data_IF_329150324564
#
_entry.id   IF_329150324564
#
_cell.length_a   1.000
_cell.length_b   1.000
_cell.length_c   1.000
_cell.angle_alpha   90.00
_cell.angle_beta   90.00
_cell.angle_gamma   90.00
#
_symmetry.space_group_name_H-M   'P 1'
#
loop_
_entity.id
_entity.type
_entity.pdbx_description
1 polymer ?
#
# COMPACT_ATOMS: atom_id res chain seq x y z
N UNK A 1 33.01 -12.41 -13.01
CA UNK A 1 32.41 -12.33 -11.85
C UNK A 1 33.84 -12.59 -10.64
N UNK A 2 33.81 -12.09 -9.50
CA UNK A 2 34.50 -12.32 -8.27
C UNK A 2 33.66 -12.36 -7.63
N UNK A 3 34.49 -13.78 -6.76
CA UNK A 3 33.35 -14.60 -5.50
C UNK A 3 34.45 -14.36 -3.99
N UNK A 4 34.99 -13.23 -4.41
CA UNK A 4 35.67 -12.46 -2.87
C UNK A 4 35.08 -11.04 -3.21
N UNK A 5 34.64 -10.29 -1.68
CA UNK A 5 34.27 -8.93 -1.32
C UNK A 5 35.84 -8.03 -1.18
N UNK A 6 35.73 -7.27 -2.24
CA UNK A 6 36.66 -6.17 -2.21
C UNK A 6 37.09 -5.48 -0.90
N UNK A 7 38.42 -5.77 -0.42
CA UNK A 7 38.52 -5.04 1.01
C UNK A 7 38.57 -3.34 1.26
N UNK A 8 38.17 -2.85 -0.14
CA UNK A 8 37.78 -1.40 0.34
C UNK A 8 36.38 -1.50 0.39
N UNK A 9 35.79 -2.65 0.50
CA UNK A 9 34.26 -2.22 0.72
C UNK A 9 34.01 -3.38 2.18
N UNK A 10 35.27 -4.10 2.88
CA UNK A 10 35.21 -4.74 4.39
C UNK A 10 34.23 -3.49 5.57
N UNK A 11 34.88 -2.40 4.90
CA UNK A 11 34.05 -1.68 6.38
C UNK A 11 32.43 -1.61 6.17
N UNK A 12 32.45 -1.30 4.81
CA UNK A 12 30.33 -2.08 4.90
C UNK A 12 29.70 -2.99 6.20
N UNK A 13 30.64 -4.26 5.50
CA UNK A 13 30.29 -5.51 6.70
C UNK A 13 30.04 -4.92 8.18
N UNK A 14 30.74 -4.49 8.38
CA UNK A 14 31.19 -4.21 10.30
C UNK A 14 30.10 -2.71 10.36
N UNK A 15 29.62 -1.99 9.49
CA UNK A 15 28.71 -1.24 9.04
C UNK A 15 27.21 -1.47 9.44
N UNK A 16 27.19 -2.49 8.27
CA UNK A 16 26.10 -3.63 8.13
C UNK A 16 25.61 -4.01 9.62
N UNK A 17 26.73 -4.65 10.49
CA UNK A 17 26.07 -4.81 11.52
C UNK A 17 26.13 -4.27 12.78
N UNK A 18 26.96 -3.07 12.69
CA UNK A 18 26.52 -1.88 14.23
C UNK A 18 25.23 -1.15 13.84
N UNK A 19 24.75 -1.22 12.72
CA UNK A 19 23.46 -0.53 12.44
C UNK A 19 22.33 -1.33 12.13
N UNK A 20 22.15 -2.57 12.32
CA UNK A 20 21.48 -3.96 12.10
C UNK A 20 20.65 -3.48 10.91
N UNK A 21 20.67 -3.28 9.68
CA UNK A 21 20.53 -2.77 8.47
C UNK A 21 21.71 -3.26 7.02
N UNK A 22 21.30 -4.32 6.64
CA UNK A 22 20.02 -5.33 6.01
C UNK A 22 19.90 -6.08 7.65
N UNK A 23 19.36 -7.32 7.18
CA UNK A 23 19.32 -7.93 7.92
C UNK A 23 20.04 -9.08 7.65
N UNK A 24 20.58 -9.78 8.53
CA UNK A 24 21.74 -10.65 9.14
C UNK A 24 21.83 -11.71 7.51
N UNK A 25 20.54 -12.66 7.18
CA UNK A 25 20.09 -13.23 5.99
C UNK A 25 20.84 -12.49 4.80
N UNK A 26 19.91 -11.11 4.45
CA UNK A 26 20.44 -9.87 3.54
C UNK A 26 21.52 -10.08 3.11
N UNK A 27 22.51 -9.69 4.18
CA UNK A 27 23.70 -9.23 4.35
C UNK A 27 25.20 -10.52 3.88
N UNK A 28 24.62 -11.47 4.79
CA UNK A 28 25.19 -12.73 4.10
C UNK A 28 25.38 -13.09 3.06
N UNK A 29 24.16 -13.26 2.05
CA UNK A 29 23.81 -13.52 1.04
C UNK A 29 24.44 -12.66 -0.07
N UNK A 30 24.42 -11.11 0.62
CA UNK A 30 25.62 -10.38 -0.35
C UNK A 30 26.57 -10.68 -0.76
N UNK A 31 27.15 -10.93 0.78
CA UNK A 31 28.54 -11.08 0.90
C UNK A 31 29.43 -12.27 0.10
N UNK A 32 28.57 -13.75 0.23
CA UNK A 32 28.46 -14.68 -0.16
C UNK A 32 28.82 -14.85 -2.19
N UNK A 33 27.86 -14.01 -2.36
CA UNK A 33 27.69 -13.71 -4.19
C UNK A 33 28.68 -12.27 -4.24
N UNK A 34 29.39 -11.82 -3.52
CA UNK A 34 30.59 -11.03 -4.11
C UNK A 34 30.71 -9.93 -5.08
N UNK A 35 31.15 -9.58 -5.34
CA UNK A 35 31.51 -8.76 -6.66
C UNK A 35 30.74 -8.76 -8.11
N UNK A 36 30.82 -8.11 -9.02
CA UNK A 36 31.36 -7.87 -10.85
C UNK A 36 32.19 -6.76 -10.92
N UNK A 37 32.64 -7.24 -11.79
CA UNK A 37 33.75 -6.24 -12.46
C UNK A 37 33.40 -6.00 -13.45
N UNK A 38 33.57 -4.79 -14.43
CA UNK A 38 32.74 -4.44 -15.58
C UNK A 38 34.23 -3.63 -16.28
N UNK A 39 34.54 -3.66 -17.58
CA UNK A 39 35.47 -2.49 -18.11
C UNK A 39 34.70 -0.76 -18.18
N UNK A 40 34.67 -0.60 -17.54
CA UNK A 40 34.07 1.23 -17.21
C UNK A 40 35.98 1.68 -17.04
N UNK A 41 36.88 2.44 -18.20
CA UNK A 41 38.09 3.45 -17.34
C UNK A 41 37.47 4.39 -16.84
N UNK A 42 38.20 5.30 -16.10
CA UNK A 42 38.08 6.08 -15.61
C UNK A 42 38.27 7.66 -16.40
N UNK A 43 38.70 7.01 -17.68
CA UNK A 43 38.55 8.35 -18.68
C UNK A 43 38.75 7.55 -20.07
N UNK A 44 37.85 7.96 -21.30
CA UNK A 44 38.18 7.54 -22.21
C UNK A 44 38.97 7.02 -22.89
N UNK A 45 40.39 7.44 -22.60
CA UNK A 45 41.71 7.19 -22.63
C UNK A 45 42.28 5.59 -22.29
N UNK A 46 41.39 5.30 -21.14
CA UNK A 46 41.91 4.33 -20.10
C UNK A 46 41.30 2.74 -20.65
N UNK A 47 41.43 2.49 -21.62
CA UNK A 47 40.46 1.23 -22.41
C UNK A 47 40.76 -0.31 -21.49
N UNK A 48 42.14 0.04 -20.79
CA UNK A 48 42.47 -1.27 -19.61
C UNK A 48 41.89 -1.05 -18.22
N UNK A 49 41.43 -0.57 -18.06
CA UNK A 49 40.82 -0.34 -16.40
C UNK A 49 39.33 -0.93 -16.02
N UNK A 50 39.19 -1.84 -14.80
CA UNK A 50 37.51 -1.92 -14.63
C UNK A 50 37.38 -1.70 -13.58
N UNK A 51 35.90 -1.39 -13.25
CA UNK A 51 35.65 -0.96 -11.79
C UNK A 51 35.04 -2.05 -11.40
N UNK A 52 34.56 -1.76 -10.16
CA UNK A 52 33.87 -2.89 -9.21
C UNK A 52 32.34 -2.68 -9.41
N UNK A 53 31.68 -3.45 -9.56
CA UNK A 53 29.99 -3.01 -9.85
C UNK A 53 29.36 -4.12 -8.37
N UNK A 54 28.75 -3.75 -8.04
CA UNK A 54 27.57 -3.61 -6.66
C UNK A 54 26.29 -4.47 -6.80
N UNK A 55 26.36 -3.93 -8.36
CA UNK A 55 24.95 -4.46 -8.59
C UNK A 55 23.82 -5.48 -8.16
N UNK A 56 24.55 -6.51 -7.83
CA UNK A 56 23.70 -7.62 -7.65
C UNK A 56 23.07 -7.62 -6.14
N UNK A 57 24.06 -7.13 -5.55
CA UNK A 57 23.97 -6.36 -3.63
C UNK A 57 23.11 -5.32 -3.92
N UNK A 58 23.06 -4.38 -5.03
CA UNK A 58 22.21 -3.38 -4.78
C UNK A 58 20.89 -3.88 -5.28
N UNK A 59 21.00 -4.77 -5.93
CA UNK A 59 19.55 -5.50 -6.10
C UNK A 59 18.87 -6.29 -5.00
N UNK A 60 19.38 -7.18 -4.41
CA UNK A 60 19.16 -7.07 -2.99
C UNK A 60 18.74 -6.58 -1.87
N UNK A 61 19.37 -5.73 -2.01
CA UNK A 61 18.72 -4.44 -0.43
C UNK A 61 17.88 -3.65 -1.34
N UNK A 62 17.55 -3.67 -2.42
CA UNK A 62 16.24 -3.14 -2.84
C UNK A 62 15.01 -4.35 -2.73
N UNK A 63 15.01 -5.27 -3.10
CA UNK A 63 14.33 -6.32 -3.16
C UNK A 63 14.04 -6.79 -1.28
N UNK A 64 15.13 -6.56 0.01
CA UNK A 64 14.56 -6.25 0.91
C UNK A 64 13.84 -5.19 1.51
N UNK A 65 13.82 -4.51 0.49
CA UNK A 65 12.81 -2.30 1.37
C UNK A 65 11.31 -3.10 1.69
N UNK A 66 10.78 -2.64 2.80
CA UNK A 66 9.38 -2.19 3.11
C UNK A 66 8.98 -1.69 1.72
N UNK A 67 7.84 -1.51 1.85
CA UNK A 67 6.50 -0.99 0.96
C UNK A 67 6.84 0.51 0.90
N UNK A 68 7.24 0.92 2.03
CA UNK A 68 7.16 2.70 2.27
C UNK A 68 8.49 3.18 1.29
N UNK A 69 9.53 2.28 2.06
CA UNK A 69 11.01 2.73 1.37
C UNK A 69 11.04 2.35 -0.01
N UNK A 70 10.27 1.32 -0.87
CA UNK A 70 10.27 1.05 -2.53
C UNK A 70 9.38 2.47 -2.80
N UNK A 71 7.94 2.98 -2.16
CA UNK A 71 7.66 4.03 -2.72
C UNK A 71 8.71 5.22 -2.40
N UNK A 72 9.30 5.20 -1.52
CA UNK A 72 10.24 6.93 -1.07
C UNK A 72 11.45 6.77 -2.71
N UNK A 73 11.85 5.59 -3.12
CA UNK A 73 12.75 5.64 -3.54
C UNK A 73 12.17 6.12 -4.97
N UNK A 74 10.39 5.12 -5.85
CA UNK A 74 10.33 5.74 -6.80
C UNK A 74 9.76 7.19 -6.95
N UNK A 75 9.54 7.92 -5.90
CA UNK A 75 9.24 8.99 -5.45
C UNK A 75 10.69 9.89 -5.68
N UNK A 76 11.21 9.75 -4.81
CA UNK A 76 12.71 10.62 -5.53
C UNK A 76 13.28 10.46 -6.89
N UNK A 77 12.74 8.73 -7.49
CA UNK A 77 13.60 9.01 -8.91
C UNK A 77 12.56 9.90 -9.71
N UNK A 78 11.20 9.79 -9.54
CA UNK A 78 10.30 11.00 -10.33
C UNK A 78 10.47 12.47 -10.12
N UNK A 79 11.06 13.03 -8.68
CA UNK A 79 10.59 14.17 -8.54
C UNK A 79 12.02 14.54 -9.55
N UNK A 80 13.47 13.42 -9.49
CA UNK A 80 14.56 13.46 -10.18
C UNK A 80 14.22 13.93 -11.74
N UNK A 81 13.76 13.41 -12.31
CA UNK A 81 13.26 13.21 -13.36
C UNK A 81 12.43 14.53 -14.00
N UNK A 82 11.45 15.12 -13.16
CA UNK A 82 10.32 15.46 -13.80
C UNK A 82 10.55 16.80 -12.94
N UNK A 83 11.45 17.53 -11.80
CA UNK A 83 11.59 18.76 -11.22
C UNK A 83 12.48 19.22 -11.17
N UNK A 84 13.92 18.65 -10.62
CA UNK A 84 15.05 18.68 -10.94
C UNK A 84 16.26 18.51 -12.33
N UNK A 85 15.38 17.53 -13.13
CA UNK A 85 16.35 17.89 -14.39
C UNK A 85 16.07 18.73 -15.67
N UNK A 86 14.38 18.84 -15.45
CA UNK A 86 14.20 20.21 -16.28
C UNK A 86 14.74 21.24 -16.76
N UNK A 87 15.53 21.72 -15.85
CA UNK A 87 16.21 22.95 -16.06
C UNK A 87 17.74 22.61 -15.99
N UNK A 88 18.59 21.63 -15.96
CA UNK A 88 19.66 21.19 -15.63
C UNK A 88 20.49 20.34 -15.73
N UNK A 89 19.89 19.13 -16.97
CA UNK A 89 20.05 17.91 -17.46
C UNK A 89 21.60 17.64 -17.61
N UNK A 90 22.02 17.18 -16.55
CA UNK A 90 23.11 16.50 -16.41
C UNK A 90 24.09 15.72 -15.18
N UNK A 91 23.86 16.47 -13.82
CA UNK A 91 24.74 16.43 -12.42
C UNK A 91 23.98 14.96 -11.98
N UNK A 92 22.60 14.97 -12.10
CA UNK A 92 22.25 13.92 -11.05
C UNK A 92 21.55 12.94 -11.74
N UNK A 93 21.71 11.81 -11.32
CA UNK A 93 21.06 10.31 -12.10
C UNK A 93 20.57 9.33 -10.85
N UNK A 94 19.27 8.57 -11.14
CA UNK A 94 19.04 7.74 -10.01
C UNK A 94 19.59 6.82 -9.41
N UNK A 95 20.94 6.44 -10.26
CA UNK A 95 22.15 6.14 -8.99
C UNK A 95 22.09 6.85 -7.69
N UNK A 96 22.44 8.43 -7.61
CA UNK A 96 22.32 8.98 -6.61
C UNK A 96 21.29 9.01 -5.42
N UNK A 97 20.07 8.57 -5.99
CA UNK A 97 18.72 8.73 -5.14
C UNK A 97 18.85 7.81 -4.64
N UNK A 98 19.49 6.10 -5.02
CA UNK A 98 19.29 4.64 -5.08
C UNK A 98 20.22 5.14 -3.07
N UNK A 99 21.33 5.44 -3.90
CA UNK A 99 22.55 5.68 -2.63
C UNK A 99 21.96 6.54 -1.38
N UNK A 100 21.51 7.60 -1.56
CA UNK A 100 21.51 8.37 -0.59
C UNK A 100 19.73 7.62 0.13
N UNK A 101 18.85 6.89 -0.48
CA UNK A 101 17.92 5.80 0.16
C UNK A 101 18.59 5.10 1.12
N UNK A 102 19.67 4.59 0.54
CA UNK A 102 20.19 3.30 1.68
C UNK A 102 21.07 4.10 2.88
N UNK A 103 21.18 5.02 2.49
CA UNK A 103 22.29 5.72 3.68
C UNK A 103 21.74 6.22 4.61
N UNK A 104 19.70 6.73 4.20
CA UNK A 104 18.83 7.47 5.29
C UNK A 104 18.68 5.89 5.88
N UNK A 105 18.18 4.96 5.21
CA UNK A 105 17.99 3.47 5.93
C UNK A 105 18.53 3.10 6.86
N UNK A 106 19.80 3.15 6.22
CA UNK A 106 20.87 2.92 7.34
C UNK A 106 21.27 3.21 8.61
N UNK A 107 21.26 4.65 8.69
CA UNK A 107 21.27 5.96 9.16
C UNK A 107 20.57 6.35 10.05
N UNK A 108 19.48 6.62 9.80
CA UNK A 108 18.51 7.28 10.70
C UNK A 108 17.23 6.38 11.06
N UNK A 109 18.09 5.39 12.41
CA UNK A 109 16.96 4.98 13.21
C UNK A 109 15.64 5.74 13.78
N UNK A 110 15.97 6.93 13.85
CA UNK A 110 15.00 7.60 14.04
C UNK A 110 13.43 7.31 13.24
N UNK A 111 13.58 7.49 11.73
CA UNK A 111 13.12 7.67 10.64
C UNK A 111 12.10 6.20 10.47
N UNK A 112 10.95 6.37 10.76
CA UNK A 112 9.90 5.38 10.47
C UNK A 112 9.58 5.65 9.39
N UNK A 113 9.57 4.01 8.72
CA UNK A 113 9.14 4.13 7.17
C UNK A 113 7.98 2.91 7.21
N UNK A 114 7.16 3.77 7.43
CA UNK A 114 5.55 3.65 7.26
C UNK A 114 4.89 4.59 6.38
N UNK A 115 3.62 4.06 5.80
CA UNK A 115 3.67 5.02 4.92
C UNK A 115 2.61 6.48 5.31
N UNK A 116 2.41 6.46 6.70
CA UNK A 116 1.88 7.56 7.02
C UNK A 116 3.45 8.95 7.16
N UNK A 117 4.22 8.00 7.17
CA UNK A 117 5.58 9.24 7.10
C UNK A 117 5.90 9.58 5.72
N UNK A 118 5.67 8.86 4.28
CA UNK A 118 6.21 8.98 3.14
C UNK A 118 6.84 9.90 2.50
N UNK A 119 6.53 11.78 2.89
CA UNK A 119 6.70 12.77 2.48
C UNK A 119 7.69 13.13 3.31
N UNK A 120 7.76 12.74 5.08
CA UNK A 120 8.81 12.96 5.66
C UNK A 120 10.03 12.29 5.30
N UNK A 121 9.68 10.80 5.00
CA UNK A 121 10.74 10.24 4.50
C UNK A 121 11.21 10.49 3.46
N UNK A 122 10.61 11.34 2.10
CA UNK A 122 11.27 11.73 1.14
C UNK A 122 11.59 13.00 1.55
N UNK A 123 10.99 14.03 2.17
CA UNK A 123 11.94 15.43 2.91
C UNK A 123 13.23 14.97 3.16
N UNK A 124 13.59 14.14 4.02
CA UNK A 124 14.67 13.26 4.58
C UNK A 124 15.79 13.34 3.62
N UNK A 125 15.52 12.47 2.40
CA UNK A 125 16.21 12.17 1.68
C UNK A 125 16.84 13.70 0.61
N UNK A 126 15.78 14.70 0.57
CA UNK A 126 16.17 15.85 0.32
C UNK A 126 16.88 16.63 0.61
N UNK A 127 16.59 16.57 1.90
CA UNK A 127 17.65 17.31 3.16
C UNK A 127 19.44 16.85 2.86
N UNK A 128 18.79 15.47 2.63
CA UNK A 128 20.23 14.77 2.38
C UNK A 128 20.84 14.88 1.18
N UNK A 129 20.50 15.15 0.05
CA UNK A 129 20.69 15.21 -1.22
C UNK A 129 21.46 16.93 -1.34
N UNK A 130 20.90 17.92 -0.75
CA UNK A 130 21.14 19.03 -0.79
C UNK A 130 22.27 19.57 0.15
N UNK A 131 22.34 18.57 1.43
CA UNK A 131 24.04 18.69 1.95
C UNK A 131 24.87 17.76 1.17
N UNK A 132 24.76 17.22 0.61
CA UNK A 132 25.50 16.91 -0.28
C UNK A 132 26.04 17.06 -1.47
N UNK A 133 25.61 18.14 -2.39
CA UNK A 133 25.45 18.59 -3.25
C UNK A 133 26.17 20.15 -2.57
N UNK A 134 25.50 20.66 -1.40
CA UNK A 134 26.68 21.44 -0.67
C UNK A 134 28.17 21.48 -0.50
N UNK A 135 28.19 20.57 -0.26
CA UNK A 135 29.46 19.52 0.38
C UNK A 135 30.51 18.92 -0.56
N UNK A 136 29.69 18.87 -1.93
CA UNK A 136 30.18 18.06 -3.37
C UNK A 136 30.71 16.91 -3.32
N UNK A 137 29.98 15.85 -1.88
CA UNK A 137 29.94 14.73 -1.52
C UNK A 137 28.77 13.85 -1.43
N UNK A 138 29.28 13.04 -2.20
CA UNK A 138 28.31 12.01 -2.47
C UNK A 138 29.22 10.72 -2.23
N UNK A 139 29.25 10.33 -1.02
CA UNK A 139 29.27 8.84 -0.70
C UNK A 139 28.86 7.27 -1.30
N UNK A 140 29.57 6.97 -1.84
CA UNK A 140 29.25 5.57 -2.62
C UNK A 140 29.11 4.19 -1.08
N UNK A 141 27.62 3.75 -1.26
CA UNK A 141 27.25 2.94 -0.35
C UNK A 141 28.30 1.85 0.51
N UNK A 142 28.88 1.18 -0.99
CA UNK A 142 29.64 -0.20 -0.18
C UNK A 142 30.61 0.43 -0.03
N UNK A 143 31.63 1.63 -0.46
CA UNK A 143 33.00 2.08 -0.94
C UNK A 143 32.78 3.46 -0.21
N UNK A 144 32.21 3.76 1.28
CA UNK A 144 32.35 5.47 1.14
C UNK A 144 33.38 6.47 0.95
N UNK A 145 34.70 6.29 0.16
CA UNK A 145 35.76 7.01 0.08
C UNK A 145 35.44 7.17 -0.92
N UNK A 146 34.84 6.71 -2.33
CA UNK A 146 34.29 6.64 -3.64
C UNK A 146 33.54 8.06 -3.41
N UNK A 147 33.88 9.33 -3.22
CA UNK A 147 32.92 10.14 -3.85
C UNK A 147 32.56 10.26 -4.97
N UNK A 148 31.12 9.50 -5.29
CA UNK A 148 30.32 9.81 -6.75
C UNK A 148 30.09 11.04 -7.73
N UNK A 149 30.55 12.48 -6.72
CA UNK A 149 30.23 13.59 -6.91
C UNK A 149 31.30 14.23 -7.57
N UNK A 150 32.12 13.32 -7.86
CA UNK A 150 33.80 13.58 -7.77
C UNK A 150 33.49 13.61 -8.93
N UNK A 151 34.55 15.03 -10.23
CA UNK A 151 34.11 15.56 -11.44
C UNK A 151 33.12 15.88 -12.05
N UNK A 152 31.53 15.21 -11.25
CA UNK A 152 30.52 15.63 -11.81
C UNK A 152 29.99 16.94 -11.63
N UNK A 153 29.76 16.96 -10.25
CA UNK A 153 29.00 17.66 -9.40
C UNK A 153 30.32 18.49 -8.68
N UNK A 154 30.85 19.87 -9.29
CA UNK A 154 31.86 20.85 -9.31
C UNK A 154 32.13 21.89 -9.95
N UNK A 155 32.59 23.04 -9.02
CA UNK A 155 32.28 24.75 -9.51
C UNK A 155 30.83 24.87 -9.63
N UNK A 156 30.29 26.03 -10.88
CA UNK A 156 29.46 26.19 -11.33
C UNK A 156 28.32 25.38 -11.43
N UNK A 157 28.56 24.08 -11.64
CA UNK A 157 27.24 22.96 -11.90
C UNK A 157 26.96 22.90 -10.22
N UNK A 158 27.73 22.88 -9.37
CA UNK A 158 27.55 22.02 -8.27
C UNK A 158 26.84 23.38 -7.70
N UNK A 159 27.20 24.81 -7.73
CA UNK A 159 26.98 26.02 -7.20
C UNK A 159 24.75 26.38 -7.52
N UNK A 160 24.98 25.72 -9.38
CA UNK A 160 24.04 26.13 -9.78
C UNK A 160 22.62 24.77 -9.26
N UNK A 161 23.17 23.83 -9.05
CA UNK A 161 22.32 23.01 -8.66
C UNK A 161 22.03 23.11 -7.17
N UNK A 162 23.04 23.28 -6.31
CA UNK A 162 22.18 23.86 -5.06
C UNK A 162 21.90 24.79 -5.19
N UNK A 163 21.38 25.81 -5.66
CA UNK A 163 21.05 26.99 -5.74
C UNK A 163 19.36 26.72 -5.99
N UNK A 164 19.16 25.62 -7.18
CA UNK A 164 17.67 25.08 -7.61
C UNK A 164 17.18 23.93 -6.69
N UNK A 165 17.95 23.45 -5.70
CA UNK A 165 17.58 22.80 -4.95
C UNK A 165 17.49 23.08 -3.79
N UNK A 166 17.50 24.36 -3.23
CA UNK A 166 17.90 24.94 -1.87
C UNK A 166 16.40 26.28 -2.60
N UNK A 167 16.22 26.45 -3.41
CA UNK A 167 14.84 27.20 -4.03
C UNK A 167 13.86 26.27 -3.63
N UNK A 168 13.50 24.75 -4.31
CA UNK A 168 12.92 23.97 -3.95
C UNK A 168 12.87 23.70 -2.28
N UNK A 169 13.41 23.70 -1.57
CA UNK A 169 13.38 23.33 -0.07
C UNK A 169 12.89 24.49 0.21
N UNK A 170 12.98 26.02 -0.12
CA UNK A 170 12.58 26.98 0.31
C UNK A 170 10.96 26.67 0.08
N UNK A 171 10.24 26.18 -1.23
CA UNK A 171 8.80 26.33 -0.76
C UNK A 171 7.97 24.92 -0.19
N UNK A 172 8.98 24.08 0.21
CA UNK A 172 8.46 23.10 1.17
C UNK A 172 7.97 21.79 0.53
N UNK A 173 7.38 20.93 1.12
CA UNK A 173 6.50 19.69 0.69
C UNK A 173 5.54 20.13 -0.58
N UNK A 174 4.93 21.27 -0.87
CA UNK A 174 4.15 21.63 -2.22
C UNK A 174 5.45 21.92 -3.33
N UNK A 175 6.46 21.79 -3.29
CA UNK A 175 7.27 21.17 -4.70
C UNK A 175 7.25 20.51 -5.75
N UNK A 176 6.54 19.36 -4.46
CA UNK A 176 6.01 18.07 -5.46
C UNK A 176 5.31 18.18 -6.11
N UNK A 177 4.22 19.37 -6.06
CA UNK A 177 2.62 19.75 -7.66
C UNK A 177 3.47 20.28 -8.23
N UNK A 178 4.74 20.50 -8.42
CA UNK A 178 5.20 20.91 -9.80
C UNK A 178 5.54 19.68 -10.54
N UNK A 179 6.38 18.50 -10.27
CA UNK A 179 6.00 17.42 -10.98
C UNK A 179 4.52 16.84 -11.40
N UNK A 180 4.16 16.62 -12.91
CA UNK A 180 3.07 16.13 -13.41
C UNK A 180 2.64 15.00 -12.88
N UNK A 181 3.35 13.98 -12.49
CA UNK A 181 3.32 12.47 -12.42
C UNK A 181 3.19 12.80 -10.56
N UNK A 182 3.46 13.34 -9.94
CA UNK A 182 3.38 13.70 -8.60
C UNK A 182 2.38 14.18 -7.70
N UNK A 183 2.07 15.76 -8.82
CA UNK A 183 1.13 16.52 -8.68
C UNK A 183 -0.34 15.77 -9.05
N UNK A 184 -0.52 15.04 -9.85
CA UNK A 184 -2.06 13.98 -10.39
C UNK A 184 -2.33 13.68 -9.03
N UNK A 185 -1.20 12.36 -8.20
CA UNK A 185 -1.78 11.96 -6.93
C UNK A 185 -2.12 12.71 -5.42
N UNK A 186 -1.15 14.02 -5.66
CA UNK A 186 -1.07 14.47 -4.51
C UNK A 186 -2.64 15.23 -4.37
N UNK A 187 -2.77 16.31 -5.91
CA UNK A 187 -4.27 16.97 -5.97
C UNK A 187 -5.09 16.04 -5.67
N UNK A 188 -5.34 15.08 -5.75
CA UNK A 188 -6.49 14.29 -5.82
C UNK A 188 -6.72 13.99 -4.41
N UNK A 189 -5.58 13.61 -3.64
CA UNK A 189 -5.62 13.45 -2.02
C UNK A 189 -6.00 14.98 -1.72
N UNK A 190 -5.44 16.01 -1.87
CA UNK A 190 -6.16 17.27 -1.62
C UNK A 190 -7.61 17.94 -1.64
N UNK A 191 -8.12 17.65 -3.27
CA UNK A 191 -9.24 17.62 -3.11
C UNK A 191 -10.12 16.91 -2.39
N UNK A 192 -9.72 15.86 -2.13
CA UNK A 192 -10.68 14.63 -1.01
C UNK A 192 -10.21 15.36 0.25
N UNK A 193 -9.57 16.09 0.76
CA UNK A 193 -9.61 16.40 2.22
C UNK A 193 -8.67 15.64 2.86
N UNK A 194 -7.44 15.11 2.05
CA UNK A 194 -6.81 14.41 2.71
C UNK A 194 -5.57 14.64 2.93
N UNK A 195 -5.07 15.56 2.66
CA UNK A 195 -3.97 16.52 2.96
C UNK A 195 -4.23 17.73 2.99
N UNK A 196 -3.61 18.34 4.59
CA UNK A 196 -3.76 19.41 4.63
C UNK A 196 -2.33 19.67 4.83
N UNK A 197 -1.62 20.41 3.34
CA UNK A 197 -0.19 20.68 3.57
C UNK A 197 0.20 21.83 4.46
N UNK A 198 0.31 21.36 6.02
CA UNK A 198 1.06 22.16 7.23
C UNK A 198 2.59 21.67 6.57
N UNK A 199 3.15 23.25 6.69
CA UNK A 199 4.65 22.91 6.19
C UNK A 199 5.56 22.79 7.71
N UNK A 200 4.65 22.62 9.04
CA UNK A 200 5.55 21.55 10.25
C UNK A 200 6.12 20.08 10.22
N UNK A 201 7.15 19.47 9.95
CA UNK A 201 7.57 18.47 10.31
C UNK A 201 6.58 17.16 10.98
N UNK A 202 5.36 17.77 11.56
CA UNK A 202 4.64 17.57 12.58
C UNK A 202 3.28 16.91 11.89
N UNK A 203 2.92 17.28 10.58
CA UNK A 203 1.43 17.01 10.09
C UNK A 203 2.37 15.75 9.48
N UNK A 204 2.25 14.69 9.97
CA UNK A 204 2.06 13.48 9.88
C UNK A 204 0.52 12.91 8.90
N UNK A 205 0.90 12.32 8.36
CA UNK A 205 -1.06 11.56 7.38
C UNK A 205 -1.84 10.76 8.37
N UNK A 206 -2.65 11.28 9.19
CA UNK A 206 -3.04 10.55 10.44
C UNK A 206 -3.53 9.39 9.66
N UNK A 207 -3.40 8.31 11.19
CA UNK A 207 -3.48 6.83 10.83
C UNK A 207 -5.30 6.74 10.08
N UNK A 208 -5.64 7.88 10.73
CA UNK A 208 -7.19 7.88 10.00
C UNK A 208 -7.22 7.98 8.41
N UNK A 209 -6.43 8.82 7.97
CA UNK A 209 -6.63 8.88 6.49
C UNK A 209 -6.04 7.77 6.03
N UNK A 210 -5.28 7.39 6.52
CA UNK A 210 -4.55 6.12 5.60
C UNK A 210 -5.86 4.80 5.54
N UNK A 211 -6.30 4.68 6.86
CA UNK A 211 -7.45 3.63 6.94
C UNK A 211 -9.12 3.98 5.94
N UNK A 212 -9.34 5.52 5.85
CA UNK A 212 -10.26 6.20 4.86
C UNK A 212 -9.53 5.90 3.65
N UNK A 213 -8.34 6.06 3.33
CA UNK A 213 -7.54 5.35 1.92
C UNK A 213 -7.59 3.87 1.81
N UNK A 214 -7.33 3.61 2.44
CA UNK A 214 -7.62 1.98 2.21
C UNK A 214 -9.09 1.60 2.24
N UNK A 215 -10.03 2.58 2.93
CA UNK A 215 -11.81 1.58 2.49
C UNK A 215 -11.65 2.71 0.86
N UNK A 216 -10.95 3.28 0.41
CA UNK A 216 -11.73 3.58 -0.89
C UNK A 216 -11.23 2.70 -1.84
N UNK A 217 -9.64 1.94 -1.69
CA UNK A 217 -9.37 1.38 -1.55
C UNK A 217 -9.52 -0.34 -2.43
N UNK A 218 -10.71 -0.60 -1.65
CA UNK A 218 -11.87 -1.87 -1.09
C UNK A 218 -12.59 -1.48 -1.82
N UNK A 219 -13.05 -0.48 -1.83
CA UNK A 219 -14.40 -0.29 -2.64
C UNK A 219 -14.27 -0.11 -3.90
N UNK A 220 -12.97 0.29 -4.41
CA UNK A 220 -13.08 0.58 -5.71
C UNK A 220 -12.00 -0.92 -6.69
N UNK A 221 -11.70 -1.96 -5.57
CA UNK A 221 -11.34 -2.86 -5.96
C UNK A 221 -12.22 -4.08 -6.88
N UNK A 222 -13.31 -3.41 -6.27
CA UNK A 222 -14.52 -4.33 -7.24
C UNK A 222 -15.21 -5.63 -6.60
N UNK A 223 -16.42 -5.83 -6.43
CA UNK A 223 -17.16 -6.97 -6.62
C UNK A 223 -16.60 -8.29 -6.81
N UNK A 224 -17.00 -8.99 -6.20
CA UNK A 224 -16.72 -10.72 -6.46
C UNK A 224 -18.22 -11.61 -6.95
N UNK A 225 -17.83 -11.52 -7.96
CA UNK A 225 -19.24 -12.52 -8.92
C UNK A 225 -19.33 -14.09 -8.53
N UNK A 226 -19.88 -14.70 -7.81
CA UNK A 226 -19.86 -15.99 -8.15
C UNK A 226 -20.03 -16.84 -8.65
N UNK A 227 -20.19 -17.38 -9.83
CA UNK A 227 -20.65 -18.16 -11.06
C UNK A 227 -21.44 -19.28 -10.88
N UNK A 228 -20.29 -20.10 -10.31
CA UNK A 228 -20.73 -21.75 -10.27
C UNK A 228 -20.22 -21.92 -8.93
N UNK A 229 -20.22 -23.34 -8.64
CA UNK A 229 -19.70 -24.14 -7.68
C UNK A 229 -18.04 -24.48 -7.81
N UNK A 230 -17.43 -24.54 -8.55
CA UNK A 230 -15.96 -25.15 -9.03
C UNK A 230 -15.04 -23.45 -9.29
N UNK A 231 -15.82 -22.35 -9.69
CA UNK A 231 -14.87 -21.15 -9.20
C UNK A 231 -15.04 -20.85 -7.51
N UNK A 232 -16.01 -20.89 -7.15
CA UNK A 232 -15.67 -20.53 -5.89
C UNK A 232 -14.72 -21.70 -4.84
N UNK A 233 -14.65 -22.57 -5.27
CA UNK A 233 -13.87 -23.85 -4.73
C UNK A 233 -12.39 -23.51 -5.00
N UNK A 234 -12.51 -22.67 -6.42
CA UNK A 234 -10.92 -22.62 -6.66
C UNK A 234 -10.53 -21.06 -6.24
N UNK A 235 -11.13 -20.70 -5.73
CA UNK A 235 -11.00 -19.07 -5.12
C UNK A 235 -11.14 -19.68 -3.68
N UNK A 236 -11.62 -20.26 -3.18
CA UNK A 236 -11.13 -20.17 -1.50
C UNK A 236 -9.62 -21.12 -1.23
N UNK A 237 -9.87 -22.24 -2.38
CA UNK A 237 -8.10 -22.85 -2.09
C UNK A 237 -6.94 -21.62 -2.57
N UNK A 238 -7.30 -20.31 -3.54
CA UNK A 238 -6.22 -19.40 -3.76
C UNK A 238 -6.32 -18.30 -2.75
N UNK A 239 -7.19 -18.29 -2.23
CA UNK A 239 -7.16 -17.28 -0.62
C UNK A 239 -6.33 -18.08 0.09
N UNK A 240 -6.98 -19.30 0.61
CA UNK A 240 -5.42 -20.49 1.52
C UNK A 240 -4.32 -20.12 1.41
N UNK A 241 -4.15 -19.87 0.30
CA UNK A 241 -2.60 -20.12 -0.21
C UNK A 241 -2.16 -18.86 -0.27
N UNK A 242 -2.79 -17.98 -0.71
CA UNK A 242 -2.39 -16.47 -0.08
C UNK A 242 -2.24 -16.01 1.32
N UNK A 243 -2.56 -16.90 1.89
CA UNK A 243 -2.99 -16.49 3.67
C UNK A 243 -1.31 -17.18 4.07
N UNK A 244 -0.80 -18.07 3.23
CA UNK A 244 0.29 -18.82 3.65
C UNK A 244 1.68 -18.31 3.37
N UNK A 245 1.42 -16.89 2.79
CA UNK A 245 2.42 -15.75 1.68
C UNK A 245 2.93 -14.36 2.76
N UNK A 246 3.88 -14.14 2.50
CA UNK A 246 4.30 -13.05 3.90
C UNK A 246 3.25 -11.93 2.96
N UNK A 247 2.26 -11.48 3.30
CA UNK A 247 1.78 -10.49 3.40
C UNK A 247 1.91 -9.11 3.96
N UNK A 248 1.74 -7.96 3.87
CA UNK A 248 2.07 -6.88 4.31
C UNK A 248 0.47 -6.24 4.82
N UNK A 249 0.35 -5.73 6.18
CA UNK A 249 -0.54 -5.48 6.78
C UNK A 249 -1.53 -5.06 6.09
N UNK A 250 -1.80 -4.09 4.82
CA UNK A 250 -2.66 -3.30 4.11
C UNK A 250 -3.19 -4.80 3.20
N UNK A 251 -2.03 -5.29 2.79
CA UNK A 251 -2.43 -6.56 1.99
C UNK A 251 -3.59 -7.77 2.51
N UNK A 252 -3.21 -7.58 3.55
CA UNK A 252 -3.78 -9.10 4.67
C UNK A 252 -5.45 -8.25 5.02
N UNK A 253 -5.30 -6.75 5.15
CA UNK A 253 -6.97 -6.54 5.35
C UNK A 253 -7.41 -6.27 4.17
N UNK A 254 -7.12 -6.33 3.01
CA UNK A 254 -8.01 -6.07 1.52
C UNK A 254 -8.06 -7.46 1.49
N UNK A 255 -7.44 -8.63 1.39
CA UNK A 255 -7.71 -10.19 1.22
C UNK A 255 -8.91 -10.67 2.48
N UNK A 256 -8.71 -10.17 3.68
CA UNK A 256 -9.84 -10.80 4.40
C UNK A 256 -10.93 -9.70 3.93
N UNK A 257 -11.37 -8.75 3.60
CA UNK A 257 -12.43 -7.79 2.67
C UNK A 257 -12.83 -9.05 1.82
N UNK A 258 -11.93 -9.22 0.93
CA UNK A 258 -12.86 -10.05 -0.42
C UNK A 258 -12.84 -11.26 -0.18
N UNK A 259 -12.03 -12.01 0.97
CA UNK A 259 -12.62 -13.05 1.10
C UNK A 259 -13.74 -12.84 2.02
N UNK A 260 -14.39 -12.42 2.94
CA UNK A 260 -15.59 -12.19 4.21
C UNK A 260 -16.85 -11.82 2.37
N UNK A 261 -16.48 -11.14 1.46
CA UNK A 261 -17.53 -10.73 0.63
C UNK A 261 -17.37 -11.66 -0.89
N UNK A 262 -16.64 -12.50 -0.82
CA UNK A 262 -16.54 -14.03 -1.58
C UNK A 262 -17.65 -14.94 -1.26
N UNK A 263 -17.53 -14.99 0.57
CA UNK A 263 -18.11 -15.68 1.39
C UNK A 263 -19.71 -15.61 1.62
N UNK A 264 -19.69 -14.34 1.50
CA UNK A 264 -21.58 -13.86 1.56
C UNK A 264 -21.78 -14.09 -0.20
N UNK A 265 -21.32 -13.51 -1.57
CA UNK A 265 -21.72 -14.32 -2.59
C UNK A 265 -21.81 -15.57 -2.61
N UNK A 266 -21.10 -16.16 -2.36
CA UNK A 266 -21.14 -17.33 -2.30
C UNK A 266 -22.36 -17.87 -1.01
N UNK A 267 -22.58 -17.49 -0.05
CA UNK A 267 -23.86 -18.17 0.36
C UNK A 267 -25.51 -17.46 -0.34
N UNK A 268 -25.03 -16.32 -0.91
CA UNK A 268 -26.30 -15.54 -1.63
C UNK A 268 -26.42 -16.82 -2.52
N UNK A 269 -25.66 -17.31 -3.27
CA UNK A 269 -25.22 -18.42 -4.74
C UNK A 269 -26.33 -19.32 -4.27
N UNK A 270 -25.89 -20.06 -3.24
CA UNK A 270 -26.47 -21.44 -2.47
C UNK A 270 -27.74 -21.57 -2.13
N UNK A 271 -27.84 -19.91 -2.02
CA UNK A 271 -29.62 -19.80 -1.40
C UNK A 271 -30.55 -19.69 -2.79
N UNK A 272 -30.00 -19.35 -3.37
CA UNK A 272 -30.41 -18.71 -4.60
C UNK A 272 -30.34 -19.85 -6.19
N UNK A 273 -30.26 -21.33 -5.59
CA UNK A 273 -30.53 -22.17 -6.43
C UNK A 273 -32.09 -23.32 -6.10
N UNK A 274 -32.62 -23.37 -7.24
CA UNK A 274 -34.03 -23.71 -7.46
C UNK A 274 -33.73 -25.89 -7.31
N UNK A 275 -33.70 -25.70 -6.02
CA UNK A 275 -33.25 -27.42 -5.60
C UNK A 275 -34.37 -28.01 -5.61
N UNK A 276 -35.00 -29.01 -6.54
CA UNK A 276 -36.15 -29.58 -6.82
C UNK A 276 -36.34 -30.91 -5.40
N UNK A 277 -35.42 -30.89 -4.71
CA UNK A 277 -36.58 -31.51 -3.23
C UNK A 277 -36.06 -31.32 -2.09
N UNK A 278 -36.82 -31.05 -1.31
CA UNK A 278 -37.30 -30.09 0.15
C UNK A 278 -35.49 -31.03 0.85
N UNK A 279 -35.51 -31.98 0.92
CA UNK A 279 -34.46 -32.53 1.76
C UNK A 279 -33.19 -32.08 1.30
N UNK A 280 -32.61 -31.59 -0.17
CA UNK A 280 -31.29 -31.45 -0.74
C UNK A 280 -31.38 -29.93 -0.51
N UNK A 281 -32.49 -28.90 -0.59
CA UNK A 281 -32.85 -27.72 -0.47
C UNK A 281 -32.32 -26.76 1.45
N UNK A 282 -32.74 -27.93 2.29
CA UNK A 282 -32.85 -27.82 3.74
C UNK A 282 -31.13 -27.69 4.34
N UNK A 283 -30.44 -28.80 3.15
CA UNK A 283 -28.95 -29.29 3.12
C UNK A 283 -28.35 -27.66 2.70
N UNK A 284 -28.33 -27.35 1.68
CA UNK A 284 -27.62 -26.26 1.20
C UNK A 284 -28.45 -24.83 1.51
N UNK A 285 -29.42 -24.96 2.07
CA UNK A 285 -29.92 -23.80 2.92
C UNK A 285 -29.40 -23.16 4.47
N UNK A 286 -28.76 -24.78 4.89
CA UNK A 286 -28.12 -24.72 5.88
C UNK A 286 -26.32 -24.63 6.34
N UNK A 287 -25.97 -24.77 4.88
CA UNK A 287 -25.13 -24.34 4.17
C UNK A 287 -24.38 -22.97 4.54
N UNK A 288 -25.47 -22.66 3.44
CA UNK A 288 -25.16 -20.74 2.90
C UNK A 288 -25.32 -19.63 4.37
N UNK A 289 -26.48 -20.30 5.31
CA UNK A 289 -26.32 -19.80 6.50
C UNK A 289 -24.70 -20.08 7.17
N UNK A 290 -24.04 -20.71 7.47
CA UNK A 290 -23.09 -21.26 7.89
C UNK A 290 -22.01 -20.52 7.64
N UNK A 291 -21.89 -20.37 6.04
CA UNK A 291 -20.75 -19.39 5.01
C UNK A 291 -21.16 -18.21 5.36
N UNK A 292 -22.53 -17.43 5.31
CA UNK A 292 -22.51 -16.57 5.89
C UNK A 292 -21.96 -15.84 6.96
N UNK A 293 -22.54 -16.90 7.96
CA UNK A 293 -21.90 -16.43 9.58
C UNK A 293 -20.46 -16.30 9.55
N UNK A 294 -19.35 -17.06 8.42
CA UNK A 294 -18.18 -16.87 8.39
C UNK A 294 -18.21 -15.51 7.74
N UNK A 295 -18.52 -14.86 6.89
CA UNK A 295 -18.59 -13.83 6.25
C UNK A 295 -18.07 -13.05 7.20
N UNK A 296 -19.99 -12.74 7.93
CA UNK A 296 -19.88 -11.78 9.02
C UNK A 296 -19.01 -11.76 10.42
N UNK A 297 -18.05 -12.68 9.89
CA UNK A 297 -17.07 -12.47 11.34
C UNK A 297 -15.75 -11.77 10.75
N UNK A 298 -15.35 -12.27 9.42
CA UNK A 298 -14.69 -11.19 8.73
C UNK A 298 -14.56 -10.19 8.53
N UNK A 299 -15.75 -10.03 8.00
CA UNK A 299 -15.99 -8.73 7.10
C UNK A 299 -16.48 -7.29 7.99
N UNK A 300 -17.06 -6.46 7.47
CA UNK A 300 -17.47 -5.20 7.64
C UNK A 300 -18.61 -5.04 8.25
N UNK A 301 -19.12 -3.87 8.99
CA UNK A 301 -20.78 -4.19 9.76
C UNK A 301 -21.95 -3.89 8.37
N UNK A 302 -21.35 -4.10 7.29
CA UNK A 302 -22.28 -4.53 5.92
C UNK A 302 -22.96 -5.66 6.10
N UNK A 303 -21.86 -6.77 6.01
CA UNK A 303 -22.24 -8.20 5.99
C UNK A 303 -23.63 -8.65 7.44
N UNK A 304 -23.51 -8.32 8.16
CA UNK A 304 -24.71 -8.18 9.18
C UNK A 304 -25.94 -7.75 8.96
N UNK A 305 -25.94 -6.78 7.93
CA UNK A 305 -27.10 -6.67 7.18
C UNK A 305 -27.48 -7.78 5.70
N UNK A 306 -26.80 -8.58 4.99
CA UNK A 306 -27.09 -9.61 4.13
C UNK A 306 -27.49 -10.84 4.80
N UNK A 307 -27.24 -11.28 6.48
CA UNK A 307 -27.13 -12.29 7.37
C UNK A 307 -28.87 -11.79 7.59
N UNK A 308 -29.25 -11.01 8.14
CA UNK A 308 -30.90 -10.17 8.24
C UNK A 308 -31.24 -10.39 7.45
N UNK A 309 -31.27 -10.69 5.89
CA UNK A 309 -31.76 -11.10 4.67
C UNK A 309 -31.93 -11.83 4.61
N UNK A 310 -31.10 -12.94 4.92
CA UNK A 310 -30.86 -14.40 4.98
C UNK A 310 -32.06 -15.22 6.19
N UNK A 311 -31.64 -14.19 7.36
CA UNK A 311 -32.61 -15.00 8.59
C UNK A 311 -34.46 -14.43 7.59
N UNK A 312 -34.40 -13.19 7.23
CA UNK A 312 -35.77 -12.69 6.93
C UNK A 312 -36.19 -14.17 5.90
N UNK A 313 -35.60 -14.34 4.85
CA UNK A 313 -35.93 -15.71 4.01
C UNK A 313 -36.52 -16.25 4.56
N UNK A 314 -35.56 -17.51 5.34
CA UNK A 314 -36.14 -18.28 6.26
C UNK A 314 -37.35 -17.94 7.07
N UNK A 315 -38.42 -16.82 7.33
CA UNK A 315 -39.00 -16.29 8.10
C UNK A 315 -38.49 -16.58 9.39
N UNK A 316 -37.15 -16.54 9.94
CA UNK A 316 -36.50 -16.28 11.12
C UNK A 316 -36.33 -14.94 11.68
N UNK A 317 -37.59 -14.71 11.65
CA UNK A 317 -37.97 -12.46 12.24
C UNK A 317 -37.04 -12.25 13.24
N UNK A 318 -37.01 -12.99 14.34
CA UNK A 318 -36.99 -12.65 15.44
C UNK A 318 -34.76 -12.20 15.13
N UNK A 319 -34.58 -13.53 14.61
CA UNK A 319 -33.29 -13.00 14.86
C UNK A 319 -32.81 -12.22 13.24
N UNK A 320 -33.57 -12.06 12.71
CA UNK A 320 -33.08 -11.05 11.27
C UNK A 320 -33.52 -9.67 12.05
N UNK A 321 -34.02 -9.32 13.03
CA UNK A 321 -34.51 -8.26 13.88
C UNK A 321 -33.05 -8.00 14.75
N UNK A 322 -32.82 -8.92 15.19
CA UNK A 322 -31.67 -8.75 16.21
C UNK A 322 -30.33 -8.56 15.27
N UNK A 323 -30.46 -9.35 13.91
CA UNK A 323 -29.29 -9.02 13.45
C UNK A 323 -29.09 -7.22 12.91
N UNK A 324 -30.57 -6.69 12.70
CA UNK A 324 -30.58 -5.03 12.03
C UNK A 324 -30.11 -4.28 13.11
N UNK A 325 -30.38 -5.20 14.95
CA UNK A 325 -29.91 -4.03 15.67
C UNK A 325 -28.39 -4.24 15.99
N UNK A 326 -28.21 -5.02 16.01
CA UNK A 326 -26.40 -5.10 16.09
C UNK A 326 -25.97 -4.52 14.91
N UNK A 327 -26.53 -4.18 13.42
CA UNK A 327 -26.01 -3.64 12.82
C UNK A 327 -26.05 -2.23 12.83
N UNK A 328 -27.41 -1.38 13.22
CA UNK A 328 -27.79 -0.18 14.14
C UNK A 328 -26.70 0.25 14.79
N UNK A 329 -26.45 -0.38 15.95
CA UNK A 329 -25.74 -0.15 16.92
C UNK A 329 -23.92 0.23 16.54
N UNK A 330 -23.88 -0.62 15.82
CA UNK A 330 -22.20 -0.62 15.17
C UNK A 330 -22.46 0.49 14.16
N UNK A 331 -22.96 0.92 12.95
CA UNK A 331 -23.48 2.04 12.00
C UNK A 331 -23.51 3.50 12.72
N UNK A 332 -24.14 3.59 13.98
CA UNK A 332 -24.30 4.60 14.80
C UNK A 332 -23.14 5.30 15.17
N UNK A 333 -22.16 4.39 15.40
CA UNK A 333 -21.00 4.80 15.73
C UNK A 333 -20.40 6.38 15.53
N UNK A 334 -19.84 6.88 16.39
CA UNK A 334 -19.31 8.49 15.87
C UNK A 334 -17.65 8.08 15.02
N UNK A 335 -17.52 7.00 14.74
CA UNK A 335 -16.52 6.46 14.46
C UNK A 335 -16.48 5.83 13.22
N UNK A 336 -17.15 5.77 12.62
CA UNK A 336 -17.52 4.78 11.83
C UNK A 336 -16.82 5.89 10.13
N UNK A 337 -16.60 4.88 9.26
CA UNK A 337 -16.06 5.54 7.86
C UNK A 337 -16.74 5.12 6.98
N UNK A 338 -17.92 6.27 6.08
CA UNK A 338 -18.43 5.87 5.25
C UNK A 338 -18.63 7.14 3.85
N UNK A 339 -18.63 6.68 2.63
CA UNK A 339 -18.01 7.20 1.55
C UNK A 339 -17.06 8.06 1.69
N UNK A 340 -15.54 7.39 2.62
CA UNK A 340 -14.50 8.27 2.72
C UNK A 340 -14.76 9.38 3.97
N UNK A 341 -15.82 9.36 4.49
CA UNK A 341 -16.11 10.59 5.80
C UNK A 341 -16.16 9.77 6.87
N UNK A 342 -15.59 10.80 7.70
CA UNK A 342 -15.31 10.36 9.22
C UNK A 342 -14.91 11.21 10.70
N UNK A 343 -15.68 10.89 11.30
CA UNK A 343 -15.08 12.32 12.52
C UNK A 343 -13.67 11.60 13.06
N UNK A 344 -12.76 12.58 12.68
CA UNK A 344 -11.61 12.49 12.79
C UNK A 344 -10.79 11.72 14.59
N UNK A 345 -11.44 12.65 15.20
CA UNK A 345 -11.51 12.79 16.51
C UNK A 345 -11.67 11.39 17.40
N UNK A 346 -12.88 11.42 17.24
CA UNK A 346 -13.70 10.07 17.79
C UNK A 346 -12.96 8.94 17.60
N UNK A 347 -12.63 9.35 16.02
CA UNK A 347 -12.34 7.63 15.44
C UNK A 347 -10.59 7.20 16.46
N UNK A 348 -10.00 8.41 16.12
CA UNK A 348 -8.01 8.47 16.87
C UNK A 348 -8.54 7.85 18.74
N UNK A 349 -9.66 8.11 18.69
CA UNK A 349 -9.89 7.77 20.52
C UNK A 349 -10.42 6.50 20.62
N UNK A 350 -10.85 6.17 19.78
CA UNK A 350 -11.91 4.66 19.75
C UNK A 350 -10.77 3.44 19.37
N UNK A 351 -9.79 4.34 18.43
CA UNK A 351 -8.99 2.86 17.57
C UNK A 351 -7.63 3.00 17.48
N UNK A 352 -7.19 3.83 18.72
CA UNK A 352 -5.91 3.88 19.13
C UNK A 352 -5.36 2.34 19.92
N UNK A 353 -4.42 2.07 19.23
CA UNK A 353 -3.92 0.51 19.64
C UNK A 353 -4.88 -0.83 19.75
N UNK A 354 -6.06 0.04 18.51
CA UNK A 354 -6.84 -1.65 17.23
C UNK A 354 -5.99 -1.97 16.14
N UNK A 355 -6.05 -3.58 16.03
CA UNK A 355 -5.51 -3.87 14.75
C UNK A 355 -6.33 -3.36 13.93
N UNK A 356 -5.59 -3.11 12.58
CA UNK A 356 -6.07 -2.73 11.38
C UNK A 356 -6.90 -4.09 11.02
N UNK A 357 -7.07 -5.12 10.79
CA UNK A 357 -8.33 -6.20 11.09
C UNK A 357 -9.43 -5.45 11.36
N UNK A 358 -9.18 -5.45 12.83
CA UNK A 358 -10.22 -4.72 13.45
C UNK A 358 -10.90 -3.37 13.73
N UNK A 359 -10.24 -2.52 12.99
CA UNK A 359 -11.03 -1.06 12.27
C UNK A 359 -11.47 -1.40 11.46
N UNK A 360 -11.54 -2.35 10.52
CA UNK A 360 -11.90 -2.37 9.15
C UNK A 360 -13.36 -2.60 9.75
N UNK A 361 -13.10 -4.03 10.64
CA UNK A 361 -14.44 -5.00 11.11
C UNK A 361 -15.63 -3.76 11.62
N UNK A 362 -14.88 -2.32 12.63
CA UNK A 362 -15.44 -1.97 13.22
C UNK A 362 -16.22 -0.48 12.89
N UNK A 363 -15.26 -0.12 11.93
CA UNK A 363 -15.83 0.98 11.26
C UNK A 363 -16.03 1.32 9.97
N UNK A 364 -15.84 0.11 9.11
CA UNK A 364 -15.92 -0.01 7.61
C UNK A 364 -17.71 -0.07 7.53
N UNK A 365 -18.28 0.98 7.12
CA UNK A 365 -19.69 0.67 6.20
C UNK A 365 -20.06 0.70 4.80
N UNK A 366 -19.73 -0.07 4.55
CA UNK A 366 -20.39 -0.06 3.10
C UNK A 366 -21.89 -0.33 2.27
N UNK A 367 -22.40 0.07 0.89
CA UNK A 367 -23.54 0.09 0.80
C UNK A 367 -23.71 -1.25 0.47
N UNK A 368 -25.07 -1.62 0.83
CA UNK A 368 -25.49 -3.11 0.30
C UNK A 368 -25.95 -3.22 -1.35
N UNK A 369 -25.20 -4.07 -1.86
CA UNK A 369 -24.99 -4.50 -3.36
C UNK A 369 -26.12 -6.04 -3.88
N UNK A 370 -26.92 -5.94 -4.25
CA UNK A 370 -27.32 -6.58 -5.39
C UNK A 370 -27.48 -7.08 -6.61
N UNK A 371 -26.72 -7.89 -6.29
CA UNK A 371 -26.67 -8.32 -8.15
C UNK A 371 -27.60 -9.35 -8.62
N UNK A 372 -28.10 -9.04 -9.98
CA UNK A 372 -29.30 -9.60 -10.57
C UNK A 372 -29.04 -11.02 -10.77
N UNK A 373 -27.69 -11.60 -10.43
CA UNK A 373 -27.82 -13.17 -10.66
C UNK A 373 -28.43 -13.79 -9.38
N UNK A 374 -28.36 -12.94 -8.16
CA UNK A 374 -29.04 -13.76 -6.83
C UNK A 374 -30.36 -13.17 -6.67
N UNK A 375 -31.01 -13.72 -5.80
CA UNK A 375 -31.77 -13.77 -5.38
C UNK A 375 -31.81 -13.86 -4.13
N UNK A 376 -31.90 -12.11 -3.38
CA UNK A 376 -31.68 -11.67 -2.45
C UNK A 376 -33.12 -12.00 -1.34
N UNK A 377 -34.06 -10.28 -1.79
CA UNK A 377 -35.09 -10.77 -0.74
C UNK A 377 -36.41 -10.74 -2.30
N UNK A 378 -37.42 -11.11 -2.06
CA UNK A 378 -38.47 -11.31 -3.00
C UNK A 378 -39.18 -10.13 -2.98
N UNK A 379 -39.60 -9.18 -1.99
CA UNK A 379 -39.85 -7.43 -2.08
C UNK A 379 -39.07 -6.80 -3.10
N UNK A 380 -37.86 -7.07 -3.04
CA UNK A 380 -36.96 -6.22 -3.91
C UNK A 380 -36.58 -6.80 -5.30
N UNK A 381 -36.83 -7.97 -6.16
CA UNK A 381 -36.80 -8.18 -6.92
C UNK A 381 -37.36 -7.19 -8.49
N UNK A 382 -38.26 -6.37 -8.14
CA UNK A 382 -38.68 -5.60 -9.50
C UNK A 382 -37.60 -4.82 -9.60
N UNK A 383 -37.20 -4.02 -8.38
CA UNK A 383 -35.69 -3.38 -8.32
C UNK A 383 -34.70 -3.98 -9.13
N UNK A 384 -34.63 -5.03 -8.44
CA UNK A 384 -33.24 -5.45 -9.34
C UNK A 384 -33.44 -5.90 -11.03
N UNK A 385 -34.55 -6.32 -11.14
CA UNK A 385 -34.93 -6.50 -12.72
C UNK A 385 -35.23 -5.04 -13.42
N UNK A 386 -35.98 -4.22 -12.80
CA UNK A 386 -35.50 -2.45 -13.93
C UNK A 386 -34.29 -2.44 -13.81
N UNK A 387 -33.11 -2.24 -12.72
CA UNK A 387 -32.03 -1.97 -12.45
C UNK A 387 -30.92 -2.72 -14.04
N UNK A 388 -31.36 -4.15 -14.03
CA UNK A 388 -31.13 -5.16 -14.88
C UNK A 388 -31.22 -4.08 -16.49
N UNK A 389 -32.27 -4.39 -16.53
CA UNK A 389 -32.74 -3.71 -17.94
C UNK A 389 -32.37 -2.10 -18.54
N UNK A 390 -31.40 -1.00 -17.28
CA UNK A 390 -31.01 0.17 -17.50
C UNK A 390 -29.76 -0.02 -17.44
N UNK A 391 -29.07 -1.26 -17.52
CA UNK A 391 -27.46 -1.44 -17.86
C UNK A 391 -27.00 -1.31 -16.39
N UNK A 392 -27.39 -1.49 -15.59
CA UNK A 392 -26.75 -1.10 -14.03
C UNK A 392 -26.10 -2.39 -13.58
N UNK A 393 -26.87 -3.50 -13.80
CA UNK A 393 -26.23 -4.64 -13.17
C UNK A 393 -26.37 -4.84 -11.68
N UNK A 394 -26.21 -3.88 -10.95
CA UNK A 394 -26.00 -4.35 -8.97
C UNK A 394 -27.23 -2.87 -8.96
N UNK A 395 -27.86 -3.36 -8.00
CA UNK A 395 -28.67 -2.43 -7.48
C UNK A 395 -28.04 -2.16 -5.71
N UNK A 396 -27.88 -0.60 -5.67
CA UNK A 396 -27.12 -0.08 -4.23
C UNK A 396 -28.03 0.49 -3.23
N UNK A 397 -28.07 0.27 -1.90
CA UNK A 397 -28.58 0.12 -1.17
C UNK A 397 -28.04 0.89 0.25
N UNK A 398 -27.74 2.22 0.36
CA UNK A 398 -27.59 2.90 1.80
C UNK A 398 -27.45 2.15 2.99
N UNK A 399 -26.48 1.69 3.46
CA UNK A 399 -26.87 0.95 4.99
C UNK A 399 -27.98 2.01 6.40
#
# INVERSE_FOLDING_TARGET
MSRHWPIEALPWIQRCQLKNWPSERVLSAIVNEGCHVVPIGSAPERDREWRVSFSGAEQKLVYSMNHCQFLCYGLLKIFLKEVIDQNNPSCLCSYFMKSILFWVIQCDSSLHWVPGNLLFCFWTCFKVLISWVYKGECPNFFIPQNNMFRVKVVGQAQVSLFEHLYALYNRGIPCLLISPTIGRFLNMAILHGMLTFRTDANSLISDVILDVCLYEEIHNLGDYLVNNLDEAVRSIIAFEQLQNSELTLFQTVTLQNFLSEMLKNFSCFLSSQTIATNKKWKYSDNKSLYIMKLAVKIGCAAQILYLAIHYYRRCQYEMSLQCLQRAQDKMSKPYVIYHGQVNEEMYRRAMAGVSLSDRMRKCFILDIQFYNKYVYIDELVPEQEANKADGGGTLFIPP
#
